data_IF_654226896639
#
_entry.id   IF_654226896639
#
_cell.length_a   1.000
_cell.length_b   1.000
_cell.length_c   1.000
_cell.angle_alpha   90.00
_cell.angle_beta   90.00
_cell.angle_gamma   90.00
#
_symmetry.space_group_name_H-M   'P 1'
#
loop_
_entity.id
_entity.type
_entity.pdbx_description
1 polymer ?
#
# COMPACT_ATOMS: atom_id res chain seq x y z
N UNK A 1 -25.27 -2.68 -7.28
CA UNK A 1 -24.47 -1.89 -7.91
C UNK A 1 -24.19 -2.70 -9.91
N UNK A 2 -24.18 -1.82 -10.38
CA UNK A 2 -24.11 -1.75 -12.21
C UNK A 2 -22.47 -2.18 -12.07
N UNK A 3 -22.44 -4.02 -12.30
CA UNK A 3 -21.77 -4.79 -12.33
C UNK A 3 -20.43 -4.01 -13.97
N UNK A 4 -20.81 -3.84 -15.06
CA UNK A 4 -20.34 -3.29 -15.84
C UNK A 4 -19.37 -1.71 -15.68
N UNK A 5 -20.14 -0.96 -14.70
CA UNK A 5 -19.79 0.14 -14.44
C UNK A 5 -18.79 0.35 -13.55
N UNK A 6 -18.63 -1.08 -12.56
CA UNK A 6 -17.59 -1.38 -11.67
C UNK A 6 -16.39 -2.35 -12.56
N UNK A 7 -17.05 -2.84 -13.60
CA UNK A 7 -15.68 -2.95 -14.34
C UNK A 7 -14.84 -1.66 -15.39
N UNK A 8 -15.79 -1.17 -16.01
CA UNK A 8 -14.88 -0.21 -16.43
C UNK A 8 -14.31 0.92 -16.04
N UNK A 9 -14.56 1.32 -14.48
CA UNK A 9 -13.99 1.84 -13.37
C UNK A 9 -12.71 0.88 -12.71
N UNK A 10 -13.01 0.33 -12.90
CA UNK A 10 -11.65 -1.07 -12.14
C UNK A 10 -10.36 -1.11 -13.27
N UNK A 11 -10.63 -1.21 -14.84
CA UNK A 11 -9.80 -1.01 -16.07
C UNK A 11 -9.41 0.05 -16.19
N UNK A 12 -10.32 1.00 -16.30
CA UNK A 12 -10.08 2.76 -16.59
C UNK A 12 -9.29 2.82 -15.84
N UNK A 13 -9.40 2.99 -13.94
CA UNK A 13 -7.92 3.02 -13.37
C UNK A 13 -6.76 2.22 -13.43
N UNK A 14 -7.16 0.88 -13.73
CA UNK A 14 -5.69 0.37 -13.84
C UNK A 14 -5.39 1.19 -15.20
N UNK A 15 -5.68 1.72 -15.92
CA UNK A 15 -4.72 1.91 -17.51
C UNK A 15 -4.90 3.26 -17.00
N UNK A 16 -5.21 4.00 -16.29
CA UNK A 16 -4.66 5.45 -15.62
C UNK A 16 -3.23 5.32 -15.20
N UNK A 17 -3.45 4.11 -13.99
CA UNK A 17 -2.15 4.03 -13.03
C UNK A 17 -1.29 3.33 -13.93
N UNK A 18 -1.16 2.58 -14.98
CA UNK A 18 -0.54 2.41 -15.92
C UNK A 18 0.15 3.43 -16.35
N UNK A 19 -0.57 4.46 -17.08
CA UNK A 19 0.17 5.33 -18.01
C UNK A 19 0.77 6.23 -16.69
N UNK A 20 0.28 7.07 -16.02
CA UNK A 20 0.99 7.33 -15.04
C UNK A 20 2.31 7.04 -14.87
N UNK A 21 3.01 5.18 -14.11
CA UNK A 21 3.60 4.81 -14.25
C UNK A 21 4.80 5.04 -15.40
N UNK A 22 4.09 4.54 -16.60
CA UNK A 22 4.85 4.87 -17.78
C UNK A 22 5.47 6.57 -18.07
N UNK A 23 4.55 7.28 -17.42
CA UNK A 23 5.53 8.68 -17.64
C UNK A 23 6.67 8.95 -16.32
N UNK A 24 6.20 8.54 -15.48
CA UNK A 24 6.83 8.32 -14.39
C UNK A 24 8.58 7.63 -14.92
N UNK A 25 8.35 6.71 -15.22
CA UNK A 25 9.96 5.90 -15.95
C UNK A 25 10.79 6.47 -16.70
N UNK A 26 9.62 7.65 -17.66
CA UNK A 26 10.93 7.97 -19.11
C UNK A 26 11.87 8.56 -18.43
N UNK A 27 13.06 8.59 -17.20
CA UNK A 27 14.33 9.25 -17.46
C UNK A 27 14.77 7.83 -16.21
N UNK A 28 14.69 6.88 -16.43
CA UNK A 28 15.20 5.77 -15.71
C UNK A 28 16.59 5.28 -16.78
N UNK A 29 17.81 5.61 -16.13
CA UNK A 29 19.13 5.34 -16.80
C UNK A 29 19.84 4.62 -16.02
N UNK A 30 20.00 4.53 -14.71
CA UNK A 30 20.62 3.68 -13.98
C UNK A 30 19.81 2.65 -13.13
N UNK A 31 20.67 1.81 -12.14
CA UNK A 31 20.17 1.15 -11.03
C UNK A 31 19.67 1.58 -9.61
N UNK A 32 20.49 2.83 -9.47
CA UNK A 32 20.10 4.07 -8.69
C UNK A 32 19.11 4.43 -8.89
N UNK A 33 18.78 5.30 -10.11
CA UNK A 33 17.59 5.77 -10.41
C UNK A 33 16.34 4.74 -10.25
N UNK A 34 16.55 3.29 -10.85
CA UNK A 34 15.73 2.37 -10.27
C UNK A 34 14.92 1.89 -9.14
N UNK A 35 16.38 1.79 -8.29
CA UNK A 35 15.91 1.43 -6.75
C UNK A 35 15.63 2.50 -5.81
N UNK A 36 16.21 3.40 -6.44
CA UNK A 36 16.30 4.62 -5.08
C UNK A 36 15.74 5.60 -5.62
N UNK A 37 15.04 5.88 -7.06
CA UNK A 37 14.57 6.85 -7.50
C UNK A 37 15.13 8.20 -7.83
N UNK A 38 16.39 7.87 -7.37
CA UNK A 38 17.66 9.09 -7.87
C UNK A 38 17.71 9.81 -6.62
N UNK A 39 17.17 9.35 -5.25
CA UNK A 39 17.12 9.79 -4.23
C UNK A 39 16.58 11.14 -3.88
N UNK A 40 16.13 11.99 -4.92
CA UNK A 40 15.44 13.60 -5.12
C UNK A 40 14.13 13.54 -4.76
N UNK A 41 13.33 12.15 -4.16
CA UNK A 41 11.95 12.47 -4.21
C UNK A 41 11.86 12.99 -2.77
N UNK A 42 10.53 13.93 -2.82
CA UNK A 42 10.26 15.35 -2.26
C UNK A 42 10.17 14.22 -0.97
N UNK A 43 9.45 14.91 0.05
CA UNK A 43 8.77 14.42 1.30
C UNK A 43 7.47 13.94 1.26
N UNK A 44 6.91 15.31 0.84
CA UNK A 44 4.88 14.55 0.59
C UNK A 44 4.43 13.29 -0.29
N UNK A 45 5.39 13.42 -1.35
CA UNK A 45 5.42 12.00 -2.28
C UNK A 45 5.33 10.71 -1.03
N UNK A 46 6.56 11.14 -0.69
CA UNK A 46 7.51 9.85 0.12
C UNK A 46 6.27 9.20 1.21
N UNK A 47 5.97 10.21 1.67
CA UNK A 47 5.08 10.21 2.78
C UNK A 47 3.80 9.45 2.44
N UNK A 48 3.03 10.04 1.58
CA UNK A 48 2.21 9.65 0.88
C UNK A 48 2.36 8.06 0.19
N UNK A 49 3.40 8.02 -0.52
CA UNK A 49 3.72 6.29 -0.69
C UNK A 49 3.85 5.64 0.39
N UNK A 50 4.39 6.10 1.60
CA UNK A 50 4.47 5.31 2.92
C UNK A 50 3.45 4.77 3.27
N UNK A 51 2.12 6.09 3.35
CA UNK A 51 1.35 5.59 3.37
C UNK A 51 -0.31 4.44 2.67
N UNK A 52 0.23 4.76 1.64
CA UNK A 52 -0.65 3.54 0.59
C UNK A 52 -0.17 2.14 0.68
N UNK A 53 1.50 2.33 0.91
CA UNK A 53 2.19 1.01 0.77
C UNK A 53 1.69 0.08 2.80
N UNK A 54 1.24 0.94 3.57
CA UNK A 54 0.54 0.88 4.79
C UNK A 54 -1.15 0.27 4.68
N UNK A 55 -1.37 1.15 3.75
CA UNK A 55 -3.21 0.80 3.41
C UNK A 55 -3.07 -0.01 2.28
N UNK A 56 -2.71 -1.74 2.45
CA UNK A 56 -3.12 -2.18 1.43
C UNK A 56 -4.68 -3.03 0.74
N UNK A 57 -4.56 -3.97 0.20
CA UNK A 57 -5.93 -4.46 -0.42
C UNK A 57 -6.31 -5.55 1.31
N UNK A 58 -5.17 -6.17 1.46
CA UNK A 58 -5.31 -7.17 3.07
C UNK A 58 -5.79 -6.47 4.26
N UNK A 59 -4.97 -5.19 4.71
CA UNK A 59 -5.51 -4.20 5.73
C UNK A 59 -6.65 -3.99 5.46
N UNK A 60 -7.10 -3.55 4.48
CA UNK A 60 -8.44 -2.77 3.64
C UNK A 60 -9.48 -4.01 4.59
N UNK A 61 -9.60 -5.13 4.13
CA UNK A 61 -10.48 -5.91 4.37
C UNK A 61 -10.22 -7.07 5.72
N UNK A 62 -9.24 -7.18 6.21
CA UNK A 62 -8.91 -7.87 7.49
C UNK A 62 -9.20 -7.31 8.61
N UNK A 63 -9.41 -5.40 8.07
CA UNK A 63 -9.67 -4.22 9.51
C UNK A 63 -11.03 -4.31 9.27
N UNK A 64 -11.99 -4.42 8.06
CA UNK A 64 -12.99 -4.11 7.73
C UNK A 64 -13.70 -6.01 8.34
N UNK A 65 -12.78 -7.02 8.82
CA UNK A 65 -13.53 -7.97 9.34
C UNK A 65 -13.33 -7.85 10.81
N UNK A 66 -11.98 -7.55 11.41
CA UNK A 66 -12.23 -6.81 12.55
C UNK A 66 -12.88 -6.27 12.86
N UNK A 67 -13.17 -5.13 12.64
CA UNK A 67 -14.29 -4.02 12.95
C UNK A 67 -15.34 -4.85 12.92
N UNK A 68 -15.71 -5.18 12.24
CA UNK A 68 -17.01 -6.29 12.59
C UNK A 68 -17.07 -7.08 14.22
N UNK A 69 -16.22 -7.78 14.01
CA UNK A 69 -15.88 -8.71 15.30
C UNK A 69 -15.96 -7.82 16.77
N UNK A 70 -14.82 -6.77 16.64
CA UNK A 70 -14.21 -5.97 17.67
C UNK A 70 -14.29 -4.76 17.67
N UNK A 71 -15.44 -3.80 16.95
CA UNK A 71 -16.05 -2.86 16.61
C UNK A 71 -14.73 -1.68 16.25
N UNK A 72 -14.88 -0.56 17.45
CA UNK A 72 -13.85 0.57 17.39
C UNK A 72 -12.57 0.12 18.37
N UNK A 73 -11.84 -0.86 18.70
CA UNK A 73 -11.06 -1.51 19.23
C UNK A 73 -9.66 -1.52 18.38
N UNK A 74 -10.38 -1.85 16.88
CA UNK A 74 -9.24 -2.32 15.68
C UNK A 74 -8.88 -0.66 15.20
N UNK A 75 -9.30 0.52 16.06
CA UNK A 75 -8.35 1.75 15.70
C UNK A 75 -7.25 1.81 16.31
N UNK A 76 -6.94 0.95 17.75
CA UNK A 76 -5.56 1.18 18.16
C UNK A 76 -4.54 0.74 17.33
N UNK A 77 -4.81 -0.16 16.78
CA UNK A 77 -3.70 -0.65 15.85
C UNK A 77 -3.37 0.24 14.62
N UNK A 78 -4.30 0.78 13.81
CA UNK A 78 -3.47 1.59 12.90
C UNK A 78 -2.97 3.12 13.50
N UNK A 79 -3.43 3.47 14.33
CA UNK A 79 -2.51 4.71 15.26
C UNK A 79 -1.15 4.46 15.78
N UNK A 80 -0.69 2.92 16.56
CA UNK A 80 -0.23 2.50 16.57
C UNK A 80 1.10 2.38 15.97
N UNK A 81 0.68 2.08 14.78
CA UNK A 81 1.41 1.82 13.45
C UNK A 81 1.85 2.96 12.84
N UNK A 82 0.78 4.41 13.00
CA UNK A 82 1.03 5.39 12.44
C UNK A 82 2.22 6.28 13.61
N UNK A 83 2.14 6.10 14.89
CA UNK A 83 3.08 6.81 15.60
C UNK A 83 4.30 5.76 15.68
N UNK A 84 4.16 4.65 15.22
CA UNK A 84 5.63 4.01 15.25
C UNK A 84 6.53 4.62 13.56
N UNK A 85 5.79 4.98 12.84
CA UNK A 85 6.34 5.55 11.12
C UNK A 85 6.65 6.84 11.43
N UNK A 86 6.19 7.60 12.43
CA UNK A 86 6.42 9.13 12.66
C UNK A 86 7.36 9.17 13.83
N UNK A 87 7.84 7.88 14.48
CA UNK A 87 9.09 8.26 15.89
C UNK A 87 10.38 7.68 14.48
N UNK A 88 9.81 6.57 13.79
CA UNK A 88 10.60 6.04 13.16
C UNK A 88 11.76 7.09 12.11
N UNK A 89 10.29 8.01 11.34
CA UNK A 89 10.63 9.15 10.31
C UNK A 89 11.70 9.91 11.20
N UNK A 90 11.03 10.58 12.14
CA UNK A 90 11.59 11.78 13.18
C UNK A 90 13.32 11.30 13.37
N UNK A 91 12.98 10.25 13.72
CA UNK A 91 14.49 9.87 14.87
C UNK A 91 15.70 8.91 13.99
N UNK A 92 14.99 7.52 14.22
CA UNK A 92 15.81 6.76 13.15
C UNK A 92 16.17 6.61 11.62
N UNK A 93 15.37 7.45 11.05
CA UNK A 93 15.55 7.38 9.65
C UNK A 93 16.61 8.18 9.14
N UNK A 94 16.79 9.43 9.98
CA UNK A 94 17.99 10.41 9.70
C UNK A 94 19.20 9.51 9.87
N UNK A 95 19.20 8.76 10.90
CA UNK A 95 20.54 8.39 11.64
C UNK A 95 20.85 7.11 10.30
N UNK A 96 19.55 6.17 9.50
CA UNK A 96 19.80 5.17 8.72
C UNK A 96 20.02 5.91 7.25
N UNK A 97 19.63 6.99 7.06
CA UNK A 97 20.02 7.78 5.74
C UNK A 97 21.34 8.48 5.65
N UNK A 98 22.22 8.05 7.02
CA UNK A 98 23.95 8.47 6.21
C UNK A 98 24.21 7.42 6.59
N UNK A 99 23.88 5.93 6.46
CA UNK A 99 24.99 4.49 6.22
C UNK A 99 24.79 4.51 4.43
N UNK A 100 23.88 5.12 3.84
CA UNK A 100 24.22 5.17 2.24
C UNK A 100 23.81 3.43 1.45
N UNK A 101 23.42 2.83 2.61
CA UNK A 101 22.89 1.46 1.92
C UNK A 101 21.55 1.68 1.24
N UNK A 102 21.58 0.51 0.10
CA UNK A 102 20.20 0.40 -1.05
C UNK A 102 19.33 -0.04 -0.48
N UNK A 103 19.49 -1.09 0.97
CA UNK A 103 18.87 -2.09 1.54
C UNK A 103 18.76 -2.30 2.95
N UNK A 104 17.81 -2.52 3.69
CA UNK A 104 17.97 -2.62 5.23
C UNK A 104 18.36 -3.59 5.46
N UNK A 105 19.16 -5.43 4.88
CA UNK A 105 19.44 -5.79 5.38
C UNK A 105 21.35 -5.68 4.66
N UNK A 106 21.25 -4.65 4.07
CA UNK A 106 22.54 -4.03 3.45
C UNK A 106 23.60 -3.57 5.37
N UNK A 107 22.62 -2.91 6.06
CA UNK A 107 22.29 -1.87 7.58
C UNK A 107 23.67 -3.42 8.34
N UNK A 108 22.56 -4.67 8.40
CA UNK A 108 23.82 -5.73 9.00
C UNK A 108 25.15 -5.86 8.73
N UNK A 109 25.58 -5.78 7.31
CA UNK A 109 26.93 -6.00 6.81
C UNK A 109 27.49 -4.83 7.67
N UNK A 110 27.37 -3.24 7.77
CA UNK A 110 27.87 -2.22 7.96
C UNK A 110 28.20 -2.03 9.32
N UNK A 111 26.89 -2.34 10.45
CA UNK A 111 26.91 -2.42 10.92
C UNK A 111 27.76 -4.06 12.47
N UNK A 112 27.60 -4.75 11.65
CA UNK A 112 28.74 -6.09 12.45
C UNK A 112 29.13 -6.78 11.32
N UNK A 113 29.70 -6.03 10.18
CA UNK A 113 30.48 -6.50 9.48
C UNK A 113 30.74 -7.98 9.41
N UNK A 114 29.47 -8.08 9.09
CA UNK A 114 29.00 -9.87 8.47
C UNK A 114 28.24 -10.11 7.75
N UNK A 115 28.79 -10.31 6.51
CA UNK A 115 28.50 -10.75 5.23
C UNK A 115 27.56 -11.82 5.21
N UNK A 116 27.76 -12.73 6.07
CA UNK A 116 26.54 -14.17 6.76
C UNK A 116 25.30 -13.48 7.44
N UNK A 117 25.35 -11.96 8.12
CA UNK A 117 24.50 -11.44 8.72
C UNK A 117 23.34 -10.89 7.21
N UNK A 118 24.17 -10.38 6.59
CA UNK A 118 22.96 -9.65 5.47
C UNK A 118 22.33 -10.67 4.71
N UNK A 119 23.56 -11.66 4.50
CA UNK A 119 22.69 -12.83 3.44
C UNK A 119 21.12 -13.20 4.45
N UNK A 120 21.21 -13.77 5.29
CA UNK A 120 19.93 -14.24 6.41
C UNK A 120 19.20 -13.18 6.71
N UNK A 121 19.46 -12.04 6.73
CA UNK A 121 18.79 -10.58 7.02
C UNK A 121 17.83 -10.63 5.47
N UNK A 122 18.83 -10.55 4.51
CA UNK A 122 17.89 -10.23 3.19
C UNK A 122 17.36 -11.61 2.94
N UNK A 123 17.43 -12.48 2.98
CA UNK A 123 16.46 -14.06 3.04
C UNK A 123 15.44 -13.78 3.55
N UNK A 124 15.34 -13.64 4.98
CA UNK A 124 13.83 -13.75 5.67
C UNK A 124 13.34 -11.95 5.24
N UNK A 125 13.89 -11.26 4.83
CA UNK A 125 13.32 -9.59 3.67
C UNK A 125 12.26 -10.22 2.84
N UNK A 126 13.14 -11.52 2.04
CA UNK A 126 12.40 -11.33 0.45
C UNK A 126 10.82 -12.66 1.35
N UNK A 127 11.03 -13.28 2.09
CA UNK A 127 10.20 -14.20 2.90
C UNK A 127 9.49 -13.32 3.06
N UNK A 128 9.85 -12.44 3.59
CA UNK A 128 8.20 -11.78 4.18
C UNK A 128 7.75 -10.87 3.39
N UNK A 129 8.10 -10.28 2.38
CA UNK A 129 7.69 -9.46 1.32
C UNK A 129 6.75 -10.24 0.36
N UNK A 130 7.09 -11.77 0.06
CA UNK A 130 6.04 -13.09 -0.58
C UNK A 130 5.26 -13.46 -0.03
N UNK A 131 5.58 -13.24 1.51
CA UNK A 131 4.01 -13.73 2.29
C UNK A 131 2.80 -12.94 1.95
N UNK A 132 3.56 -11.71 2.07
CA UNK A 132 2.69 -10.38 1.63
C UNK A 132 2.08 -10.16 0.96
N UNK A 133 2.80 -10.47 -0.60
CA UNK A 133 2.09 -10.91 -1.43
C UNK A 133 1.37 -11.71 -2.09
N UNK A 134 1.15 -12.84 -1.42
CA UNK A 134 0.35 -13.83 -1.39
C UNK A 134 -1.10 -13.06 -0.68
N UNK A 135 -0.93 -12.71 0.83
CA UNK A 135 -2.05 -12.05 1.56
C UNK A 135 -2.58 -10.83 0.54
N UNK A 136 -1.91 -10.06 -0.40
CA UNK A 136 -2.64 -9.19 -1.25
C UNK A 136 -3.32 -9.92 -2.35
N UNK A 137 -2.99 -10.98 -2.84
CA UNK A 137 -3.50 -12.32 -3.89
C UNK A 137 -4.15 -12.30 -3.58
N UNK A 138 -4.77 -13.21 -2.07
CA UNK A 138 -5.82 -13.55 -1.71
C UNK A 138 -6.92 -12.53 -1.20
N UNK A 139 -6.52 -11.81 -0.79
CA UNK A 139 -7.34 -10.69 -0.29
C UNK A 139 -8.09 -9.86 -1.47
N UNK A 140 -7.57 -9.38 -2.81
CA UNK A 140 -8.09 -9.50 -4.40
C UNK A 140 -8.53 -10.24 -4.46
N UNK A 141 -8.64 -11.29 -4.86
CA UNK A 141 -9.49 -12.57 -4.81
C UNK A 141 -10.62 -12.34 -4.25
N UNK A 142 -11.01 -12.42 -2.96
CA UNK A 142 -11.80 -12.49 -2.07
C UNK A 142 -12.90 -10.96 -2.29
N UNK A 143 -11.77 -9.53 -2.77
CA UNK A 143 -12.97 -8.81 -2.93
C UNK A 143 -13.45 -9.00 -4.22
N UNK A 144 -12.64 -9.53 -5.62
CA UNK A 144 -13.75 -9.56 -6.75
C UNK A 144 -14.91 -10.27 -6.48
N UNK A 145 -14.78 -11.88 -5.61
CA UNK A 145 -15.75 -12.58 -5.70
C UNK A 145 -17.17 -11.88 -4.93
N UNK A 146 -16.73 -11.24 -3.87
CA UNK A 146 -17.93 -10.22 -2.67
C UNK A 146 -18.43 -9.28 -3.50
N UNK A 147 -17.82 -8.98 -4.85
CA UNK A 147 -18.43 -7.89 -5.74
C UNK A 147 -19.41 -8.73 -6.61
N UNK A 148 -19.11 -9.84 -7.15
CA UNK A 148 -20.25 -10.75 -7.83
C UNK A 148 -19.28 -10.86 -9.05
N UNK A 149 -17.66 -10.71 -9.30
CA UNK A 149 -16.83 -10.67 -10.27
C UNK A 149 -16.05 -12.06 -9.84
N UNK A 150 -16.61 -13.64 -10.16
CA UNK A 150 -15.95 -14.75 -10.26
C UNK A 150 -15.45 -15.24 -11.89
N UNK A 151 -14.11 -14.31 -12.11
CA UNK A 151 -13.51 -14.71 -13.51
C UNK A 151 -11.79 -14.29 -13.02
N UNK A 152 -11.27 -15.78 -13.46
CA UNK A 152 -9.59 -16.18 -12.94
C UNK A 152 -9.03 -15.58 -14.31
N UNK A 153 -10.02 -15.46 -15.14
CA UNK A 153 -8.97 -14.31 -16.33
C UNK A 153 -8.66 -12.98 -16.12
N UNK A 154 -10.29 -11.96 -15.86
CA UNK A 154 -10.63 -11.04 -15.00
C UNK A 154 -8.99 -10.37 -13.77
N UNK A 155 -9.02 -11.84 -13.08
CA UNK A 155 -7.93 -11.67 -11.70
C UNK A 155 -6.58 -11.38 -12.36
N UNK A 156 -6.60 -13.10 -13.34
CA UNK A 156 -4.80 -12.64 -14.00
C UNK A 156 -4.42 -11.79 -14.72
N UNK A 157 -5.53 -11.04 -15.50
CA UNK A 157 -5.14 -9.57 -16.30
C UNK A 157 -5.10 -9.00 -15.08
N UNK A 158 -5.84 -8.56 -14.24
CA UNK A 158 -5.43 -7.60 -13.61
C UNK A 158 -3.60 -7.83 -12.64
N UNK A 159 -3.62 -8.54 -12.19
CA UNK A 159 -2.22 -8.61 -11.43
C UNK A 159 -1.07 -8.81 -12.00
N UNK A 160 -1.50 -8.92 -14.18
CA UNK A 160 -0.24 -8.95 -15.11
C UNK A 160 0.04 -7.91 -15.04
N UNK A 161 -0.76 -6.73 -15.22
CA UNK A 161 -1.01 -5.44 -15.45
C UNK A 161 -0.34 -4.53 -14.41
N UNK A 162 -0.40 -4.98 -12.96
CA UNK A 162 0.37 -4.46 -12.04
C UNK A 162 2.01 -4.43 -11.75
N UNK A 163 2.11 -6.42 -12.11
CA UNK A 163 3.77 -6.55 -12.33
C UNK A 163 4.11 -5.97 -13.64
N UNK A 164 3.39 -6.12 -14.78
CA UNK A 164 4.06 -4.72 -16.06
C UNK A 164 4.50 -3.57 -14.94
N UNK A 165 3.69 -2.83 -15.04
CA UNK A 165 3.88 -1.18 -14.63
C UNK A 165 5.12 -1.47 -13.55
N UNK A 166 5.25 -2.06 -12.53
CA UNK A 166 5.90 -2.14 -11.54
C UNK A 166 7.19 -2.50 -12.14
N UNK A 167 7.57 -3.31 -12.66
CA UNK A 167 8.85 -3.86 -13.47
C UNK A 167 9.37 -2.79 -14.14
N UNK A 168 8.70 -2.08 -15.49
CA UNK A 168 9.39 -1.22 -16.35
C UNK A 168 9.42 -0.06 -15.52
N UNK A 169 8.61 0.41 -14.38
CA UNK A 169 9.03 1.68 -13.91
C UNK A 169 9.48 1.89 -12.72
N UNK A 170 10.08 0.87 -11.65
CA UNK A 170 11.13 0.85 -10.50
C UNK A 170 10.03 1.87 -9.45
N UNK A 171 11.09 2.18 -8.22
CA UNK A 171 10.69 2.72 -7.01
C UNK A 171 9.66 4.54 -7.79
N UNK A 172 10.29 5.04 -9.23
CA UNK A 172 9.55 6.11 -9.44
C UNK A 172 8.26 6.22 -10.04
N UNK A 173 7.96 4.74 -10.38
CA UNK A 173 6.41 4.51 -10.86
C UNK A 173 5.83 4.34 -9.79
N UNK A 174 6.00 3.51 -9.17
CA UNK A 174 5.40 3.31 -7.32
C UNK A 174 4.75 4.37 -6.87
N UNK A 175 5.97 5.54 -7.05
CA UNK A 175 5.77 6.31 -5.45
C UNK A 175 5.03 7.08 -6.73
N UNK A 176 4.81 7.29 -8.28
CA UNK A 176 3.61 7.99 -8.60
C UNK A 176 2.62 7.63 -8.67
N UNK A 177 1.66 6.05 -9.12
CA UNK A 177 0.84 5.38 -8.86
C UNK A 177 0.19 5.26 -7.57
N UNK A 178 1.72 5.01 -6.29
CA UNK A 178 0.94 5.22 -5.02
C UNK A 178 0.36 6.40 -4.26
N UNK A 179 0.61 7.94 -4.93
CA UNK A 179 0.53 8.63 -4.65
C UNK A 179 -0.78 9.20 -5.03
N UNK A 180 -1.28 8.46 -6.63
CA UNK A 180 -2.51 8.86 -7.13
C UNK A 180 -3.64 8.17 -6.53
N UNK A 181 -2.93 6.76 -6.05
CA UNK A 181 -3.82 5.99 -4.96
C UNK A 181 -4.60 6.16 -3.78
N UNK A 182 -3.23 6.86 -2.99
CA UNK A 182 -3.45 7.44 -1.57
C UNK A 182 -4.52 8.65 -1.77
N UNK A 183 -4.37 9.21 -2.52
CA UNK A 183 -5.21 10.35 -2.93
C UNK A 183 -6.77 9.94 -3.19
N UNK A 184 -6.92 8.77 -4.41
CA UNK A 184 -8.22 8.49 -4.76
C UNK A 184 -8.92 7.69 -3.29
N UNK A 185 -7.91 6.46 -2.91
CA UNK A 185 -8.55 6.78 -1.48
C UNK A 185 -8.89 7.16 -0.66
N UNK A 186 -8.36 8.22 -0.30
CA UNK A 186 -8.25 9.34 1.32
C UNK A 186 -9.71 10.12 0.36
N UNK A 187 -9.90 10.51 -0.74
CA UNK A 187 -11.36 10.93 -1.50
C UNK A 187 -12.78 10.13 -1.12
N UNK A 188 -12.44 8.86 -1.37
CA UNK A 188 -13.31 7.96 -1.08
C UNK A 188 -13.81 8.04 0.10
N UNK A 189 -13.02 7.72 1.35
CA UNK A 189 -13.03 7.22 2.35
C UNK A 189 -13.46 9.05 3.01
N UNK A 190 -13.13 9.72 2.66
CA UNK A 190 -14.13 11.15 3.17
C UNK A 190 -15.12 11.39 2.95
N UNK A 191 -15.62 10.70 1.60
CA UNK A 191 -16.71 10.94 0.98
C UNK A 191 -17.78 10.35 1.73
N UNK A 192 -17.37 9.26 1.87
CA UNK A 192 -18.31 8.19 2.47
C UNK A 192 -18.42 8.26 4.01
N UNK A 193 -17.24 8.37 4.71
CA UNK A 193 -17.66 9.33 6.30
C UNK A 193 -18.29 10.66 6.32
N UNK A 194 -18.26 11.33 5.22
CA UNK A 194 -18.86 12.29 4.65
C UNK A 194 -20.28 12.20 4.93
N UNK A 195 -20.83 11.22 4.04
CA UNK A 195 -22.06 11.08 3.87
C UNK A 195 -22.34 10.21 4.87
N UNK A 196 -21.87 9.33 5.76
CA UNK A 196 -22.18 8.66 6.87
C UNK A 196 -23.38 9.64 8.12
N UNK A 197 -21.95 11.09 7.92
CA UNK A 197 -21.83 11.87 9.20
C UNK A 197 -23.16 12.72 9.10
N UNK A 198 -23.95 12.74 7.45
CA UNK A 198 -24.39 14.25 7.07
C UNK A 198 -26.38 13.45 7.02
N UNK A 199 -26.00 12.00 6.60
CA UNK A 199 -27.47 10.91 5.86
C UNK A 199 -27.58 9.39 6.62
N UNK A 200 -26.91 9.25 7.71
CA UNK A 200 -27.88 8.23 8.72
C UNK A 200 -27.91 8.95 10.46
N UNK A 201 -29.03 9.25 10.24
CA UNK A 201 -29.60 8.76 11.84
C UNK A 201 -30.73 7.91 11.60
N UNK A 202 -30.93 6.74 12.84
CA UNK A 202 -30.11 6.54 14.05
C UNK A 202 -29.97 5.36 14.35
N UNK A 203 -28.24 4.65 14.30
CA UNK A 203 -27.85 3.59 14.67
C UNK A 203 -27.02 3.48 16.15
N UNK A 204 -26.35 4.58 15.70
CA UNK A 204 -25.81 5.18 17.38
C UNK A 204 -26.46 5.09 18.63
N UNK A 205 -28.12 5.75 18.78
CA UNK A 205 -28.69 5.54 19.79
C UNK A 205 -29.17 4.17 20.16
N UNK A 206 -29.31 3.54 19.49
CA UNK A 206 -29.56 1.79 20.09
C UNK A 206 -28.94 1.55 20.54
N UNK A 207 -27.09 1.76 20.49
CA UNK A 207 -25.82 1.08 20.54
C UNK A 207 -25.43 1.85 22.25
N UNK A 208 -25.85 3.55 22.33
CA UNK A 208 -25.60 3.76 23.33
C UNK A 208 -26.63 3.71 24.66
N UNK A 209 -27.89 3.23 23.82
CA UNK A 209 -28.81 3.25 25.08
C UNK A 209 -28.90 1.91 26.02
N UNK A 210 -28.05 0.97 25.72
CA UNK A 210 -27.41 -0.78 25.89
C UNK A 210 -26.62 -0.85 26.62
N UNK A 211 -26.01 0.80 27.20
CA UNK A 211 -24.94 0.48 28.10
C UNK A 211 -25.23 1.35 29.52
#
# INVERSE_FOLDING_TARGET
MNLQLFICLLFGLQLLYLWIGRRSSKHLKNKEDYYLAGKSVRLLPLTLTFLATQVGGGLVLGAAEEAYHFGWSVLFYPLGASLGLIALGCGIGKKLSRFNVSTVAEIFEVVYRSPFLKKVASLFSILSLFMILIAQIIASHKFLVSVGLDNTALFVLFWMTVILYTTQGGLKAVISTDNAQAIFFSLIFLGCFGWTLFFQPPLLDSLVTSS
#
